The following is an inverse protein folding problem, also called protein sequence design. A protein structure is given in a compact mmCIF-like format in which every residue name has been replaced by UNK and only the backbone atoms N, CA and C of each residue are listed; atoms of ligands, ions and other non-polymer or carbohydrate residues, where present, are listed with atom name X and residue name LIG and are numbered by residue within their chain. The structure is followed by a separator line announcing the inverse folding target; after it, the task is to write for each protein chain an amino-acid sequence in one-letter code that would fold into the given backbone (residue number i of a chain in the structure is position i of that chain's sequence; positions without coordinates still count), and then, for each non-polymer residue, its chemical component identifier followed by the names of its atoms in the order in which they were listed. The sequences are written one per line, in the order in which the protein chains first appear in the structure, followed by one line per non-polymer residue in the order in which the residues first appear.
data_IF_509087480958
#
_entry.id   IF_509087480958
#
_cell.length_a   1.000
_cell.length_b   1.000
_cell.length_c   1.000
_cell.angle_alpha   90.00
_cell.angle_beta   90.00
_cell.angle_gamma   90.00
#
_symmetry.space_group_name_H-M   'P 1'
#
loop_
_entity.id
_entity.type
_entity.pdbx_description
1 polymer ?
#
# COMPACT_ATOMS: atom_id res chain seq x y z
N UNK A 1 86.30 -116.51 52.93
CA UNK A 1 86.65 -115.55 52.01
C UNK A 1 85.81 -115.06 51.15
N UNK A 2 84.30 -116.08 51.40
CA UNK A 2 82.97 -115.40 50.58
C UNK A 2 82.19 -114.81 51.13
N UNK A 3 82.36 -114.69 52.80
CA UNK A 3 81.87 -114.11 53.94
C UNK A 3 81.88 -112.24 53.81
N UNK A 4 83.50 -112.25 53.31
CA UNK A 4 84.02 -110.60 53.22
C UNK A 4 83.51 -109.97 51.80
N UNK A 5 83.51 -110.95 50.77
CA UNK A 5 83.43 -110.76 49.80
C UNK A 5 81.88 -110.01 49.37
N UNK A 6 80.86 -110.82 50.15
CA UNK A 6 79.24 -110.82 50.61
C UNK A 6 78.80 -109.07 50.98
N UNK A 7 79.86 -109.22 52.46
CA UNK A 7 79.64 -107.98 53.31
C UNK A 7 79.95 -106.65 52.33
N UNK A 8 81.31 -106.94 51.31
CA UNK A 8 81.62 -105.45 50.63
C UNK A 8 80.72 -105.40 49.48
N UNK A 9 79.35 -106.30 48.86
CA UNK A 9 79.19 -106.04 48.11
C UNK A 9 77.80 -105.52 48.62
N UNK A 10 77.50 -105.94 50.10
CA UNK A 10 76.01 -104.97 50.19
C UNK A 10 76.59 -103.80 50.62
N UNK A 11 77.83 -103.79 51.18
CA UNK A 11 77.89 -102.24 51.42
C UNK A 11 77.81 -101.32 50.20
N UNK A 12 78.84 -102.22 48.93
CA UNK A 12 78.72 -101.34 47.61
C UNK A 12 76.90 -100.83 47.29
N UNK A 13 76.15 -101.60 47.29
CA UNK A 13 74.66 -101.85 47.20
C UNK A 13 73.94 -100.44 48.19
N UNK A 14 74.44 -100.92 49.34
CA UNK A 14 74.06 -99.26 50.48
C UNK A 14 74.30 -98.35 49.68
N UNK A 15 75.93 -97.93 49.39
CA UNK A 15 76.41 -96.34 49.43
C UNK A 15 75.44 -96.30 47.88
N UNK A 16 75.47 -97.33 47.36
CA UNK A 16 74.61 -96.79 45.66
C UNK A 16 72.98 -96.25 45.95
N UNK A 17 72.47 -97.23 46.79
CA UNK A 17 71.21 -96.19 47.35
C UNK A 17 70.93 -95.38 47.99
N UNK A 18 71.70 -95.44 49.04
CA UNK A 18 72.19 -94.05 49.56
C UNK A 18 72.30 -93.17 48.70
N UNK A 19 73.21 -92.64 47.55
CA UNK A 19 73.73 -91.88 46.52
C UNK A 19 72.36 -91.65 45.76
N UNK A 20 71.70 -92.57 45.52
CA UNK A 20 70.00 -92.11 44.79
C UNK A 20 69.67 -91.54 45.45
N UNK A 21 69.25 -92.12 46.48
CA UNK A 21 68.51 -91.25 47.34
C UNK A 21 68.36 -90.18 48.01
N UNK A 22 69.72 -89.42 48.01
CA UNK A 22 70.52 -88.13 48.07
C UNK A 22 69.92 -87.18 46.64
N UNK A 23 70.27 -87.99 45.60
CA UNK A 23 69.44 -87.23 44.00
C UNK A 23 68.32 -87.22 43.68
N UNK A 24 67.81 -88.02 44.09
CA UNK A 24 66.36 -88.15 44.09
C UNK A 24 65.59 -87.16 45.07
N UNK A 25 66.01 -86.79 46.20
CA UNK A 25 65.71 -85.52 47.65
C UNK A 25 66.07 -84.44 46.95
N UNK A 26 67.28 -84.31 46.29
CA UNK A 26 67.63 -82.85 45.79
C UNK A 26 66.80 -82.73 44.21
N UNK A 27 66.56 -83.45 43.31
CA UNK A 27 65.70 -83.43 42.51
C UNK A 27 64.23 -83.26 42.88
N UNK A 28 63.65 -83.59 43.65
CA UNK A 28 62.41 -83.28 43.86
C UNK A 28 62.08 -82.12 45.22
N UNK A 29 63.44 -81.31 45.29
CA UNK A 29 63.50 -80.32 46.23
C UNK A 29 63.99 -79.08 45.32
N UNK A 30 64.27 -79.32 44.04
CA UNK A 30 64.44 -78.66 42.99
C UNK A 30 63.42 -78.25 42.12
N UNK A 31 62.48 -79.48 41.90
CA UNK A 31 61.14 -79.28 41.22
C UNK A 31 60.11 -78.80 41.50
N UNK A 32 60.18 -78.67 43.40
CA UNK A 32 58.91 -78.19 44.59
C UNK A 32 59.48 -76.42 44.21
N UNK A 33 60.53 -75.85 44.15
CA UNK A 33 61.15 -74.88 44.18
C UNK A 33 60.42 -74.65 43.06
N UNK A 34 60.49 -74.74 41.57
CA UNK A 34 60.49 -74.74 40.10
C UNK A 34 58.62 -74.25 40.25
N UNK A 35 57.72 -75.13 40.66
CA UNK A 35 56.71 -75.53 40.99
C UNK A 35 56.24 -74.37 41.73
N UNK A 36 56.38 -73.96 43.17
CA UNK A 36 55.87 -72.42 43.38
C UNK A 36 56.58 -71.49 42.80
N UNK A 37 57.36 -71.22 42.29
CA UNK A 37 57.98 -70.51 41.47
C UNK A 37 56.63 -69.70 40.24
N UNK A 38 56.39 -71.21 39.52
CA UNK A 38 55.31 -71.40 38.15
C UNK A 38 53.88 -70.69 38.58
N UNK A 39 54.02 -71.31 40.20
CA UNK A 39 52.35 -71.12 40.54
C UNK A 39 52.03 -69.23 41.17
N UNK A 40 53.58 -68.64 41.76
CA UNK A 40 54.15 -67.49 42.26
C UNK A 40 53.45 -66.41 40.69
N UNK A 41 53.88 -67.20 39.32
CA UNK A 41 53.91 -66.61 38.45
C UNK A 41 52.46 -66.55 37.79
N UNK A 42 52.02 -67.34 37.83
CA UNK A 42 50.53 -68.00 37.50
C UNK A 42 49.71 -66.74 38.01
N UNK A 43 49.46 -67.28 39.45
CA UNK A 43 49.29 -65.76 40.45
C UNK A 43 48.94 -64.47 40.15
N UNK A 44 50.58 -64.10 39.38
CA UNK A 44 50.70 -62.73 39.01
C UNK A 44 49.80 -62.77 37.82
N UNK A 45 50.01 -63.30 36.99
CA UNK A 45 49.18 -63.71 35.24
C UNK A 45 47.56 -63.17 35.70
N UNK A 46 47.43 -64.29 36.47
CA UNK A 46 45.69 -64.20 36.91
C UNK A 46 45.21 -62.87 37.50
N UNK A 47 46.13 -61.81 38.35
CA UNK A 47 45.83 -60.72 38.66
C UNK A 47 45.82 -59.60 37.29
N UNK A 48 46.85 -59.21 36.60
CA UNK A 48 46.86 -58.80 35.28
C UNK A 48 45.67 -59.20 34.29
N UNK A 49 45.22 -60.25 34.01
CA UNK A 49 44.19 -60.14 33.64
C UNK A 49 42.64 -59.73 34.78
N UNK A 50 42.67 -59.28 35.33
CA UNK A 50 41.91 -58.93 36.44
C UNK A 50 41.68 -57.92 36.29
N UNK A 51 42.82 -57.39 36.15
CA UNK A 51 43.09 -55.45 35.87
C UNK A 51 42.59 -55.22 34.69
N UNK A 52 43.14 -55.92 33.59
CA UNK A 52 42.34 -55.83 32.21
C UNK A 52 40.99 -56.13 32.02
N UNK A 53 40.25 -57.06 32.38
CA UNK A 53 38.88 -57.19 32.37
C UNK A 53 38.41 -56.00 32.65
N UNK A 54 38.62 -55.42 33.95
CA UNK A 54 37.96 -54.38 34.67
C UNK A 54 38.33 -53.26 33.79
N UNK A 55 39.01 -53.27 33.36
CA UNK A 55 39.43 -51.67 32.26
C UNK A 55 38.42 -51.82 31.33
N UNK A 56 38.73 -53.12 31.07
CA UNK A 56 37.79 -53.35 29.56
C UNK A 56 36.38 -52.93 29.77
N UNK A 57 35.59 -53.64 31.08
CA UNK A 57 34.46 -52.99 31.24
C UNK A 57 34.04 -51.72 31.74
N UNK A 58 35.43 -50.78 32.15
CA UNK A 58 34.99 -49.85 31.92
C UNK A 58 35.09 -48.87 30.66
N UNK A 59 35.94 -48.97 29.70
CA UNK A 59 36.32 -48.69 28.76
C UNK A 59 34.73 -49.02 27.70
N UNK A 60 34.14 -50.36 27.80
CA UNK A 60 32.73 -50.68 27.38
C UNK A 60 31.81 -49.40 27.79
N UNK A 61 31.54 -49.37 29.22
CA UNK A 61 30.56 -48.14 29.66
C UNK A 61 30.66 -47.29 29.34
N UNK A 62 31.71 -46.52 29.15
CA UNK A 62 32.06 -45.53 28.50
C UNK A 62 31.69 -44.97 26.98
N UNK A 63 31.98 -46.08 26.24
CA UNK A 63 32.05 -46.20 24.68
C UNK A 63 30.16 -46.26 24.93
N UNK A 64 29.54 -46.62 25.23
CA UNK A 64 28.02 -46.99 25.19
C UNK A 64 27.48 -45.35 25.63
N UNK A 65 27.65 -44.84 26.87
CA UNK A 65 27.41 -43.78 27.54
C UNK A 65 28.06 -42.39 25.99
N UNK A 66 28.93 -42.67 24.96
CA UNK A 66 29.40 -41.47 24.23
C UNK A 66 28.00 -42.26 23.42
N UNK A 67 27.93 -43.34 22.66
CA UNK A 67 26.80 -43.55 21.73
C UNK A 67 25.70 -43.15 21.86
N UNK A 68 24.96 -43.18 22.99
CA UNK A 68 24.01 -42.62 23.01
C UNK A 68 23.79 -41.16 23.29
N UNK A 69 24.78 -40.61 23.62
CA UNK A 69 25.14 -38.74 23.26
C UNK A 69 25.10 -38.40 21.93
N UNK A 70 25.96 -39.40 21.19
CA UNK A 70 26.06 -39.23 19.64
C UNK A 70 24.56 -39.22 18.97
N UNK A 71 24.05 -40.17 19.11
CA UNK A 71 22.44 -40.44 18.94
C UNK A 71 21.38 -39.51 19.35
N UNK A 72 21.81 -38.72 20.37
CA UNK A 72 20.71 -37.68 20.75
C UNK A 72 21.56 -36.22 20.15
N UNK A 73 22.51 -36.36 19.34
CA UNK A 73 23.52 -34.85 19.27
C UNK A 73 23.06 -35.09 17.41
N UNK A 74 22.69 -35.96 17.23
CA UNK A 74 22.06 -36.29 15.61
C UNK A 74 20.72 -35.86 15.74
N UNK A 75 19.81 -36.44 16.56
CA UNK A 75 18.60 -36.32 16.57
C UNK A 75 18.66 -34.83 16.38
N UNK A 76 19.33 -33.35 17.68
CA UNK A 76 19.12 -32.23 17.47
C UNK A 76 19.93 -31.27 15.92
N UNK A 77 20.71 -32.35 15.72
CA UNK A 77 21.12 -31.75 14.35
C UNK A 77 20.04 -32.06 13.04
N UNK A 78 19.18 -32.90 13.04
CA UNK A 78 18.19 -33.30 12.00
C UNK A 78 17.33 -32.09 12.67
N UNK A 79 16.66 -31.67 13.68
CA UNK A 79 15.58 -30.89 14.00
C UNK A 79 16.14 -29.47 13.62
N UNK A 80 17.55 -29.12 14.08
CA UNK A 80 17.78 -27.63 13.67
C UNK A 80 17.53 -27.53 12.12
N UNK A 81 18.36 -28.36 11.05
CA UNK A 81 18.16 -28.48 9.91
C UNK A 81 16.82 -28.46 9.25
N UNK A 82 16.13 -29.03 9.84
CA UNK A 82 14.08 -29.21 9.48
C UNK A 82 13.66 -27.54 9.64
N UNK A 83 14.38 -26.92 10.98
CA UNK A 83 14.26 -25.25 11.32
C UNK A 83 14.57 -24.18 10.35
N UNK A 84 15.75 -24.82 9.43
CA UNK A 84 16.79 -23.70 8.77
C UNK A 84 16.13 -24.12 7.67
N UNK A 85 15.34 -25.01 7.06
CA UNK A 85 14.74 -25.39 6.24
C UNK A 85 13.15 -24.69 5.72
N UNK A 86 12.65 -24.31 7.05
CA UNK A 86 12.09 -23.71 7.28
C UNK A 86 11.37 -22.05 7.34
N UNK A 87 12.95 -21.65 7.88
CA UNK A 87 13.13 -20.18 7.66
C UNK A 87 13.70 -19.79 6.64
N UNK A 88 14.29 -20.61 6.01
CA UNK A 88 15.04 -19.97 4.32
C UNK A 88 13.74 -20.07 3.51
N UNK A 89 12.49 -20.84 3.67
CA UNK A 89 11.03 -20.94 2.45
C UNK A 89 10.50 -19.50 3.33
N UNK A 90 10.55 -18.96 4.45
CA UNK A 90 9.71 -18.15 4.74
C UNK A 90 10.68 -16.70 4.63
N UNK A 91 11.85 -16.91 4.45
CA UNK A 91 12.44 -15.51 3.81
C UNK A 91 12.58 -15.41 2.61
N UNK A 92 12.91 -16.62 1.42
CA UNK A 92 11.92 -16.29 0.43
C UNK A 92 10.59 -15.57 0.32
N UNK A 93 9.01 -16.20 0.77
CA UNK A 93 8.30 -15.60 1.18
C UNK A 93 8.46 -13.99 1.33
N UNK A 94 8.97 -14.22 2.58
CA UNK A 94 9.27 -12.29 2.57
C UNK A 94 9.55 -11.45 1.73
N UNK A 95 10.50 -11.89 0.73
CA UNK A 95 11.44 -11.46 0.25
C UNK A 95 10.35 -10.81 -1.33
N UNK A 96 9.29 -12.25 -1.99
CA UNK A 96 8.23 -12.09 -2.79
C UNK A 96 7.69 -10.54 -2.23
N UNK A 97 7.25 -11.03 -1.02
CA UNK A 97 6.04 -9.69 -0.75
C UNK A 97 6.86 -8.66 -0.45
N UNK A 98 8.30 -7.82 -0.15
CA UNK A 98 8.81 -6.72 -0.35
C UNK A 98 8.51 -6.77 -1.70
N UNK A 99 9.11 -7.10 -2.39
CA UNK A 99 9.33 -6.73 -4.07
C UNK A 99 8.17 -6.65 -4.67
N UNK A 100 6.77 -7.37 -4.55
CA UNK A 100 5.48 -6.97 -4.82
C UNK A 100 5.14 -5.33 -4.28
N UNK A 101 5.22 -5.18 -2.37
CA UNK A 101 4.93 -4.08 -2.37
C UNK A 101 5.57 -2.69 -2.40
N UNK A 102 7.17 -3.13 -3.21
CA UNK A 102 8.25 -1.82 -3.75
C UNK A 102 7.23 -1.23 -4.92
N UNK A 103 6.94 -2.45 -5.97
CA UNK A 103 6.34 -2.28 -7.08
C UNK A 103 5.09 -1.46 -7.09
N UNK A 104 4.16 -1.50 -6.02
CA UNK A 104 2.92 -1.02 -5.57
C UNK A 104 3.49 0.09 -5.06
N UNK A 105 4.44 0.41 -4.30
CA UNK A 105 4.73 1.97 -4.12
C UNK A 105 5.27 2.49 -5.30
N UNK A 106 5.89 2.59 -6.06
CA UNK A 106 6.09 2.81 -7.42
C UNK A 106 4.79 3.25 -8.04
N UNK A 107 4.10 2.49 -8.30
CA UNK A 107 2.87 2.46 -9.32
C UNK A 107 1.92 4.11 -8.14
N UNK A 108 1.93 3.68 -6.80
CA UNK A 108 1.30 4.86 -6.42
C UNK A 108 2.10 6.46 -6.17
N UNK A 109 3.29 6.32 -6.73
CA UNK A 109 4.16 7.50 -7.11
C UNK A 109 3.53 7.65 -8.04
N UNK A 110 3.88 7.30 -8.96
CA UNK A 110 3.46 7.61 -10.20
C UNK A 110 1.68 8.34 -10.09
N UNK A 111 1.05 7.49 -9.31
CA UNK A 111 -0.16 7.99 -9.55
C UNK A 111 -0.28 9.24 -8.72
N UNK A 112 0.18 10.33 -7.56
CA UNK A 112 0.62 10.93 -7.23
C UNK A 112 1.26 11.97 -8.09
N UNK A 113 1.71 11.73 -8.42
CA UNK A 113 2.42 12.91 -9.35
C UNK A 113 1.42 12.92 -10.69
N UNK A 114 0.49 11.94 -11.42
CA UNK A 114 -0.25 12.20 -12.40
C UNK A 114 -1.53 13.27 -11.71
N UNK A 115 -2.14 13.22 -10.21
CA UNK A 115 -2.85 13.90 -9.51
C UNK A 115 -2.49 15.23 -9.43
N UNK A 116 -1.17 15.44 -9.47
CA UNK A 116 -0.85 16.71 -8.63
C UNK A 116 -0.79 17.41 -10.43
N UNK A 117 -0.49 17.13 -11.64
CA UNK A 117 -0.43 17.61 -13.00
C UNK A 117 -2.26 17.91 -13.12
N UNK A 118 -2.97 17.04 -12.88
CA UNK A 118 -4.23 17.12 -13.04
C UNK A 118 -5.00 18.43 -12.22
N UNK A 119 -4.45 18.56 -10.78
CA UNK A 119 -5.10 19.53 -10.16
C UNK A 119 -4.41 21.01 -10.93
N UNK A 120 -3.18 21.35 -11.13
CA UNK A 120 -2.51 22.09 -11.95
C UNK A 120 -3.47 22.36 -13.27
N UNK A 121 -3.98 21.24 -14.07
CA UNK A 121 -4.44 22.12 -15.23
C UNK A 121 -5.77 22.08 -14.83
N UNK A 122 -6.60 21.73 -13.78
CA UNK A 122 -8.04 21.91 -13.37
C UNK A 122 -7.66 23.60 -12.55
N UNK A 123 -6.77 24.46 -11.77
CA UNK A 123 -6.39 25.76 -11.65
C UNK A 123 -6.53 26.48 -12.75
N UNK A 124 -5.57 26.14 -13.64
CA UNK A 124 -5.81 26.92 -15.02
C UNK A 124 -7.05 27.10 -15.81
N UNK A 125 -7.68 26.05 -15.84
CA UNK A 125 -9.63 25.91 -16.44
C UNK A 125 -10.16 26.94 -15.55
N UNK A 126 -9.93 26.85 -14.51
CA UNK A 126 -10.80 27.34 -13.61
C UNK A 126 -10.59 29.01 -14.02
N UNK A 127 -9.22 29.23 -13.70
CA UNK A 127 -8.65 30.47 -14.16
C UNK A 127 -9.39 31.39 -15.47
N UNK A 128 -9.01 30.28 -16.56
CA UNK A 128 -9.60 30.79 -17.82
C UNK A 128 -11.26 30.90 -17.60
N UNK A 129 -12.29 29.81 -16.76
CA UNK A 129 -13.65 30.12 -17.02
C UNK A 129 -13.97 31.58 -16.13
N UNK A 130 -13.46 32.12 -15.07
CA UNK A 130 -13.54 33.13 -14.42
C UNK A 130 -13.18 34.40 -15.11
N UNK A 131 -12.42 34.09 -16.05
CA UNK A 131 -12.15 35.43 -17.35
C UNK A 131 -13.11 35.34 -17.95
N UNK A 132 -13.61 34.46 -18.77
CA UNK A 132 -14.85 34.31 -19.69
C UNK A 132 -16.22 34.78 -18.83
N UNK A 133 -16.40 34.32 -17.90
CA UNK A 133 -17.68 34.65 -17.08
C UNK A 133 -17.49 36.04 -17.17
N UNK A 134 -16.55 36.99 -16.26
CA UNK A 134 -16.14 38.57 -16.78
C UNK A 134 -16.54 39.06 -17.52
N UNK A 135 -15.56 38.80 -18.93
CA UNK A 135 -15.87 39.17 -20.18
C UNK A 135 -16.89 38.97 -20.63
N UNK A 136 -18.23 37.82 -20.49
CA UNK A 136 -19.16 37.50 -20.96
C UNK A 136 -20.63 38.65 -20.27
N UNK A 137 -20.30 38.63 -18.48
CA UNK A 137 -20.65 39.84 -17.98
C UNK A 137 -20.42 41.46 -18.81
N UNK A 138 -19.27 41.91 -18.81
CA UNK A 138 -18.93 42.86 -19.45
C UNK A 138 -20.01 42.73 -21.33
N UNK A 139 -20.24 42.09 -21.65
CA UNK A 139 -20.51 42.45 -22.90
C UNK A 139 -22.69 41.79 -22.80
N UNK A 140 -23.11 41.32 -21.80
CA UNK A 140 -24.23 41.45 -21.03
C UNK A 140 -24.54 42.94 -20.90
N UNK A 141 -23.81 43.25 -20.43
CA UNK A 141 -24.03 45.02 -19.79
C UNK A 141 -24.17 45.79 -20.95
N UNK A 142 -23.47 46.02 -21.69
CA UNK A 142 -23.39 46.41 -23.23
C UNK A 142 -24.40 46.32 -24.06
N UNK A 143 -24.91 45.03 -24.30
CA UNK A 143 -26.30 44.50 -24.77
C UNK A 143 -27.09 45.35 -23.73
N UNK A 144 -27.42 44.94 -22.43
CA UNK A 144 -28.62 45.73 -21.95
C UNK A 144 -28.64 47.52 -22.32
N UNK A 145 -27.00 48.36 -22.16
CA UNK A 145 -26.96 49.45 -22.66
C UNK A 145 -27.45 50.10 -23.89
N UNK A 146 -27.34 49.18 -24.80
CA UNK A 146 -27.82 49.40 -26.03
C UNK A 146 -29.58 49.09 -26.52
N UNK A 147 -29.83 47.73 -25.72
CA UNK A 147 -31.15 48.04 -25.57
C UNK A 147 -31.88 49.29 -24.69
N UNK A 148 -31.30 49.68 -23.97
CA UNK A 148 -31.92 50.69 -23.43
C UNK A 148 -32.11 52.20 -24.04
N UNK A 149 -31.04 52.00 -24.91
CA UNK A 149 -30.62 53.42 -26.10
C UNK A 149 -31.45 53.26 -26.76
N UNK A 150 -31.70 52.22 -27.60
CA UNK A 150 -33.08 52.07 -28.40
C UNK A 150 -34.44 52.22 -27.96
N UNK A 151 -34.54 51.54 -26.60
CA UNK A 151 -36.19 51.69 -26.09
C UNK A 151 -36.48 53.21 -25.99
N UNK A 152 -35.13 53.77 -25.25
CA UNK A 152 -35.87 55.38 -25.04
C UNK A 152 -35.56 56.36 -26.58
N UNK A 153 -35.12 56.04 -27.29
CA UNK A 153 -35.01 56.51 -28.87
C UNK A 153 -36.20 56.42 -29.49
N UNK A 154 -36.74 55.26 -29.42
CA UNK A 154 -37.62 54.85 -30.19
C UNK A 154 -39.22 55.51 -29.41
N UNK A 155 -38.92 55.31 -27.87
CA UNK A 155 -40.15 56.39 -26.92
C UNK A 155 -40.20 57.80 -27.53
N UNK A 156 -38.60 58.19 -27.57
CA UNK A 156 -38.48 60.13 -27.44
C UNK A 156 -39.64 60.00 -29.20
N UNK A 157 -38.85 59.33 -29.97
CA UNK A 157 -39.60 59.71 -31.78
C UNK A 157 -40.93 59.51 -31.58
N UNK A 158 -41.42 58.63 -30.68
CA UNK A 158 -42.62 57.93 -31.02
C UNK A 158 -43.44 59.48 -30.58
N UNK A 159 -42.90 59.60 -29.36
CA UNK A 159 -43.73 60.90 -28.59
C UNK A 159 -43.63 62.59 -29.21
N UNK A 160 -42.29 62.28 -30.11
CA UNK A 160 -42.32 63.80 -31.09
C UNK A 160 -43.33 63.56 -32.03
N UNK A 161 -43.41 62.33 -32.54
CA UNK A 161 -44.38 62.08 -33.80
C UNK A 161 -45.63 62.54 -33.21
N UNK A 162 -46.07 62.19 -32.45
CA UNK A 162 -47.23 61.77 -31.86
C UNK A 162 -47.74 63.49 -31.85
N UNK A 163 -46.71 64.40 -30.73
CA UNK A 163 -46.67 65.38 -30.43
C UNK A 163 -47.20 66.46 -31.80
N UNK A 164 -46.22 66.12 -33.17
CA UNK A 164 -46.59 66.95 -34.26
C UNK A 164 -47.75 66.27 -34.98
N UNK A 165 -48.05 65.28 -34.89
CA UNK A 165 -49.70 64.94 -35.34
C UNK A 165 -50.70 65.57 -34.37
N UNK A 166 -50.24 66.54 -32.88
CA UNK A 166 -51.89 66.71 -31.82
C UNK A 166 -51.33 68.55 -32.65
N UNK A 167 -50.22 68.47 -32.69
CA UNK A 167 -50.05 70.54 -33.37
C UNK A 167 -50.63 70.54 -34.27
N UNK A 168 -50.82 69.39 -35.58
CA UNK A 168 -51.05 69.30 -37.11
C UNK A 168 -52.78 69.04 -37.01
N UNK A 169 -53.32 68.84 -36.39
CA UNK A 169 -55.16 68.31 -35.39
C UNK A 169 -55.50 69.58 -35.16
N UNK A 170 -54.31 70.30 -34.22
CA UNK A 170 -54.96 71.95 -33.51
C UNK A 170 -55.05 72.65 -34.54
N UNK A 171 -53.81 72.68 -35.77
CA UNK A 171 -53.57 73.89 -36.64
C UNK A 171 -55.00 73.73 -37.47
N UNK A 172 -55.06 72.61 -37.90
CA UNK A 172 -56.61 72.42 -38.71
C UNK A 172 -57.89 73.03 -38.50
N UNK A 173 -57.68 72.37 -36.73
CA UNK A 173 -58.82 72.86 -36.01
C UNK A 173 -59.17 74.83 -36.15
N UNK A 174 -58.01 74.87 -35.66
CA UNK A 174 -57.84 76.54 -35.94
C UNK A 174 -58.39 77.17 -37.10
N UNK A 175 -57.87 76.40 -38.67
CA UNK A 175 -57.91 77.16 -39.78
C UNK A 175 -59.53 76.82 -40.13
N UNK A 176 -60.15 75.86 -39.79
CA UNK A 176 -61.50 75.15 -40.24
C UNK A 176 -62.11 76.61 -39.37
N UNK A 177 -62.04 77.08 -37.90
CA UNK A 177 -62.40 78.07 -37.21
C UNK A 177 -63.07 79.62 -37.91
N UNK A 178 -61.32 79.76 -38.21
CA UNK A 178 -61.42 80.89 -38.79
C UNK A 178 -62.07 80.98 -40.70
N UNK A 179 -62.14 79.78 -41.09
CA UNK A 179 -62.95 79.71 -42.30
C UNK A 179 -64.50 79.81 -42.23
N UNK A 180 -64.87 79.33 -40.88
CA UNK A 180 -66.31 79.31 -40.10
C UNK A 180 -66.27 80.78 -39.88
N UNK A 181 -65.70 81.52 -39.17
CA UNK A 181 -65.52 83.38 -38.97
C UNK A 181 -65.60 84.29 -40.34
N UNK A 182 -64.90 83.57 -41.19
CA UNK A 182 -64.82 84.78 -42.86
C UNK A 182 -65.63 83.71 -43.64
N UNK A 183 -67.03 82.92 -43.56
CA UNK A 183 -68.15 82.89 -44.09
C UNK A 183 -69.37 83.44 -43.74
N UNK A 184 -68.67 84.75 -43.63
CA UNK A 184 -70.27 86.06 -43.87
C UNK A 184 -70.42 86.08 -45.17
N UNK A 185 -71.98 85.28 -45.63
CA UNK A 185 -72.24 84.96 -46.82
C UNK A 185 -72.45 83.67 -47.79
N UNK A 186 -72.68 82.59 -47.46
CA UNK A 186 -73.67 81.41 -47.73
C UNK A 186 -74.19 80.78 -47.01
N UNK A 187 -75.48 81.29 -46.36
CA UNK A 187 -76.83 80.41 -45.90
C UNK A 187 -77.03 78.87 -46.32
N UNK A 188 -76.23 78.33 -47.41
CA UNK A 188 -77.36 77.31 -47.85
C UNK A 188 -76.61 75.89 -47.56
N UNK A 189 -75.24 76.18 -47.08
CA UNK A 189 -74.31 74.63 -47.17
C UNK A 189 -73.51 74.90 -45.50
N UNK A 190 -73.65 74.18 -44.66
CA UNK A 190 -73.45 73.63 -44.01
C UNK A 190 -72.30 74.20 -42.46
N UNK A 191 -73.15 75.09 -42.09
CA UNK A 191 -73.08 75.71 -40.62
C UNK A 191 -72.49 74.59 -39.66
N UNK A 192 -73.64 73.16 -39.64
CA UNK A 192 -73.60 71.96 -38.61
C UNK A 192 -72.81 71.19 -39.37
N UNK A 193 -72.30 71.01 -40.14
CA UNK A 193 -71.25 69.82 -40.45
C UNK A 193 -69.93 70.55 -40.06
N UNK A 194 -69.74 71.97 -40.54
CA UNK A 194 -68.19 72.56 -40.03
C UNK A 194 -68.22 72.31 -38.87
N UNK A 195 -68.91 72.75 -37.41
CA UNK A 195 -68.98 72.67 -36.17
C UNK A 195 -69.37 71.09 -35.57
N UNK A 196 -69.91 70.26 -36.50
CA UNK A 196 -69.37 68.25 -36.33
C UNK A 196 -68.05 68.51 -36.25
N UNK A 197 -67.66 68.78 -37.49
CA UNK A 197 -65.88 68.33 -37.95
C UNK A 197 -65.02 68.78 -36.41
N UNK A 198 -64.94 70.56 -36.18
CA UNK A 198 -64.56 70.75 -34.81
C UNK A 198 -64.16 70.24 -33.83
N UNK A 199 -65.78 69.86 -33.60
CA UNK A 199 -66.18 69.12 -32.15
C UNK A 199 -65.21 67.18 -32.58
N UNK A 200 -65.72 67.06 -33.43
CA UNK A 200 -64.94 65.08 -33.52
C UNK A 200 -63.30 65.75 -33.71
N UNK A 201 -62.51 66.80 -33.85
CA UNK A 201 -61.50 67.36 -33.78
C UNK A 201 -61.20 67.41 -32.47
N UNK A 202 -61.64 67.97 -31.59
CA UNK A 202 -61.58 67.92 -30.05
C UNK A 202 -61.50 66.80 -29.55
N UNK A 203 -62.33 65.91 -29.15
CA UNK A 203 -62.52 64.32 -29.20
C UNK A 203 -61.11 64.05 -29.91
N UNK A 204 -60.76 64.07 -30.90
CA UNK A 204 -60.01 63.43 -31.10
C UNK A 204 -58.36 63.78 -30.69
N UNK A 205 -58.58 64.82 -30.72
CA UNK A 205 -57.16 65.90 -29.96
C UNK A 205 -57.11 65.04 -28.17
N UNK A 206 -58.26 65.28 -27.88
CA UNK A 206 -58.40 64.92 -26.44
C UNK A 206 -57.83 63.24 -25.85
N UNK A 207 -58.49 62.51 -27.08
CA UNK A 207 -58.55 60.91 -26.65
C UNK A 207 -56.73 60.83 -27.17
N UNK A 208 -56.05 62.19 -28.09
CA UNK A 208 -54.46 61.51 -28.28
C UNK A 208 -53.65 61.83 -27.60
N UNK A 209 -54.41 62.96 -26.61
CA UNK A 209 -53.63 63.53 -25.27
C UNK A 209 -53.40 62.52 -24.14
N UNK A 210 -54.27 62.19 -23.80
CA UNK A 210 -54.45 61.68 -22.77
C UNK A 210 -53.91 59.81 -22.90
N UNK A 211 -53.09 59.51 -24.48
CA UNK A 211 -52.73 58.57 -24.48
C UNK A 211 -51.38 58.81 -24.90
N UNK A 212 -50.73 60.14 -24.32
CA UNK A 212 -49.51 60.44 -24.43
C UNK A 212 -48.87 60.56 -22.87
N UNK A 213 -49.74 60.29 -21.95
CA UNK A 213 -49.70 60.48 -20.46
C UNK A 213 -49.10 59.70 -19.97
N UNK A 214 -48.96 58.09 -20.91
CA UNK A 214 -48.33 56.74 -20.23
C UNK A 214 -47.30 56.82 -20.04
N UNK A 215 -46.57 56.85 -18.56
CA UNK A 215 -45.27 57.51 -17.94
C UNK A 215 -43.98 56.59 -19.25
N UNK A 216 -43.08 57.42 -19.40
CA UNK A 216 -41.91 56.79 -19.61
C UNK A 216 -41.28 56.33 -18.32
N UNK A 217 -40.64 55.11 -18.44
CA UNK A 217 -39.99 54.61 -16.82
C UNK A 217 -38.13 54.86 -17.26
N UNK A 218 -38.55 55.68 -16.23
CA UNK A 218 -36.98 55.94 -15.58
C UNK A 218 -35.89 54.94 -15.94
#
# INVERSE_FOLDING_TARGET
MEYLILEEKYKNLLNKSNHEKAVLKKESEALRKKLQNLEGAYIEKEKEVAEILGEKESLEDRLSKMGRKNESLEEEIVKLNEKIVDLTDLSKTYRQMIRSRNKELQHAHFLVAENMNLRSSLELAQSEKIELENELGKKKNIIQLIKDKYKNNIGRHFYEFQTSVVKELHNLKLAIRREKENTFYDDSVRDDTILNISLHLDVLIKKMEEKMTIPVPK
#
